data_IF_313897545708
#
_entry.id   IF_313897545708
#
_cell.length_a   1.000
_cell.length_b   1.000
_cell.length_c   1.000
_cell.angle_alpha   90.00
_cell.angle_beta   90.00
_cell.angle_gamma   90.00
#
_symmetry.space_group_name_H-M   'P 1'
#
loop_
_entity.id
_entity.type
_entity.pdbx_description
1 polymer ?
#
# COMPACT_ATOMS: atom_id res chain seq x y z
N UNK A 1 -21.02 -0.58 21.64
CA UNK A 1 -21.07 0.24 21.39
C UNK A 1 -19.74 1.03 21.40
N UNK A 2 -19.25 0.79 19.71
CA UNK A 2 -17.72 1.34 20.00
C UNK A 2 -17.82 2.99 20.00
N UNK A 3 -17.12 3.60 20.42
CA UNK A 3 -17.02 4.47 20.60
C UNK A 3 -16.13 5.02 19.76
N UNK A 4 -16.56 5.97 19.02
CA UNK A 4 -15.69 6.50 17.34
C UNK A 4 -15.13 7.45 18.07
N UNK A 5 -13.64 7.34 18.50
CA UNK A 5 -12.81 8.35 19.00
C UNK A 5 -12.48 8.01 17.24
N UNK A 6 -12.79 9.67 16.91
CA UNK A 6 -12.16 10.40 15.70
C UNK A 6 -10.66 11.21 16.18
N UNK A 7 -9.91 9.54 15.93
CA UNK A 7 -8.50 10.38 16.10
C UNK A 7 -7.82 11.59 15.15
N UNK A 8 -8.18 12.62 15.08
CA UNK A 8 -7.58 13.37 14.40
C UNK A 8 -5.84 12.84 14.24
N UNK A 9 -5.38 11.82 13.15
CA UNK A 9 -4.17 12.36 12.71
C UNK A 9 -3.20 13.59 12.13
N UNK A 10 -2.39 13.88 12.54
CA UNK A 10 -1.85 14.72 12.38
C UNK A 10 -1.51 14.43 10.67
N UNK A 11 -1.06 15.14 9.45
CA UNK A 11 -0.17 14.41 8.65
C UNK A 11 0.98 14.21 8.62
N UNK A 12 1.70 14.97 9.03
CA UNK A 12 3.03 15.37 9.88
C UNK A 12 3.54 14.03 10.12
N UNK A 13 2.74 12.67 10.98
CA UNK A 13 2.76 11.60 11.73
C UNK A 13 2.39 10.42 10.81
N UNK A 14 2.38 10.42 9.81
CA UNK A 14 1.90 9.37 8.57
C UNK A 14 2.68 8.96 7.87
N UNK A 15 2.59 8.27 7.30
CA UNK A 15 3.95 7.64 6.04
C UNK A 15 2.14 6.29 5.42
N UNK A 16 2.74 5.79 4.43
CA UNK A 16 2.41 4.68 3.58
C UNK A 16 3.10 3.78 2.91
N UNK A 17 2.56 2.82 3.20
CA UNK A 17 3.06 1.79 2.15
C UNK A 17 2.57 2.03 0.72
N UNK A 18 2.97 1.23 -0.52
CA UNK A 18 2.40 1.73 -1.80
C UNK A 18 1.80 0.82 -2.19
N UNK A 19 2.56 -0.50 -2.34
CA UNK A 19 2.05 -1.72 -2.93
C UNK A 19 0.85 -2.12 -2.30
N UNK A 20 -0.52 -2.13 -2.95
CA UNK A 20 -1.94 -2.74 -2.19
C UNK A 20 -2.72 -1.11 -1.79
N UNK A 21 -1.95 -0.28 -1.17
CA UNK A 21 -2.71 0.81 -0.25
C UNK A 21 -2.30 2.20 -1.71
N UNK A 22 -1.21 2.36 -2.17
CA UNK A 22 -1.33 3.60 -3.02
C UNK A 22 -1.31 2.98 -4.86
N UNK A 23 -0.53 2.38 -5.22
CA UNK A 23 -0.66 1.70 -6.22
C UNK A 23 -1.40 0.50 -6.28
N UNK A 24 -2.53 0.04 -6.94
CA UNK A 24 -3.26 -0.64 -7.11
C UNK A 24 -2.68 -2.06 -7.87
N UNK A 25 -1.30 -2.79 -7.27
CA UNK A 25 -0.29 -3.68 -7.75
C UNK A 25 -1.04 -5.02 -8.07
N UNK A 26 -2.39 -5.27 -7.11
CA UNK A 26 -2.75 -7.03 -7.47
C UNK A 26 -4.45 -6.07 -8.82
N UNK A 27 -4.55 -5.12 -8.85
CA UNK A 27 -5.04 -5.27 -10.10
C UNK A 27 -4.23 -5.18 -11.49
N UNK A 28 -3.11 -4.88 -11.38
CA UNK A 28 -1.86 -4.72 -12.64
C UNK A 28 -1.74 -6.60 -12.69
N UNK A 29 -1.30 -7.13 -11.33
CA UNK A 29 -1.01 -8.81 -11.83
C UNK A 29 -2.59 -9.38 -12.45
N UNK A 30 -3.54 -8.73 -11.90
CA UNK A 30 -4.86 -9.36 -13.04
C UNK A 30 -4.81 -8.95 -13.82
N UNK A 31 -4.53 -7.97 -14.14
CA UNK A 31 -4.51 -7.63 -15.82
C UNK A 31 -3.43 -8.49 -16.61
N UNK A 32 -1.98 -8.57 -16.16
CA UNK A 32 -0.78 -9.31 -16.54
C UNK A 32 -1.71 -11.13 -16.56
N UNK A 33 -1.93 -11.67 -15.77
CA UNK A 33 -2.69 -12.92 -16.03
C UNK A 33 -3.48 -13.31 -16.95
N UNK A 34 -4.41 -12.13 -17.22
CA UNK A 34 -5.48 -11.95 -18.32
C UNK A 34 -4.81 -11.82 -19.90
N UNK A 35 -3.79 -10.79 -19.71
CA UNK A 35 -3.30 -10.76 -20.95
C UNK A 35 -2.02 -11.74 -21.59
N UNK A 36 -1.22 -12.14 -20.70
CA UNK A 36 -0.52 -13.16 -20.67
C UNK A 36 -0.49 -14.67 -20.90
N UNK A 37 -1.46 -14.96 -19.85
CA UNK A 37 -1.38 -16.47 -20.01
C UNK A 37 -3.40 -16.98 -19.85
N UNK A 38 -4.32 -15.74 -20.38
CA UNK A 38 -5.27 -15.87 -20.83
C UNK A 38 -6.41 -16.60 -19.56
N UNK A 39 -5.97 -15.92 -18.15
CA UNK A 39 -6.92 -16.52 -17.42
C UNK A 39 -7.95 -15.44 -17.33
N UNK A 40 -8.93 -14.98 -17.85
CA UNK A 40 -9.63 -14.18 -17.93
C UNK A 40 -10.86 -14.44 -16.95
N UNK A 41 -11.23 -15.67 -16.13
CA UNK A 41 -11.82 -15.73 -14.83
C UNK A 41 -10.88 -14.90 -13.55
N UNK A 42 -9.37 -14.39 -13.17
CA UNK A 42 -9.40 -14.33 -12.14
C UNK A 42 -9.30 -12.84 -12.05
N UNK A 43 -10.02 -12.44 -11.15
CA UNK A 43 -10.24 -11.22 -10.56
C UNK A 43 -9.33 -11.00 -8.78
N UNK A 44 -9.54 -9.90 -8.60
CA UNK A 44 -8.58 -9.03 -7.50
C UNK A 44 -9.62 -10.24 -6.00
N UNK A 45 -10.35 -10.52 -6.13
CA UNK A 45 -11.34 -10.95 -4.76
C UNK A 45 -11.36 -12.37 -4.72
N UNK A 46 -10.19 -13.11 -5.83
CA UNK A 46 -10.04 -14.39 -5.49
C UNK A 46 -8.57 -14.58 -5.15
N UNK A 47 -8.19 -13.19 -5.01
CA UNK A 47 -6.28 -13.20 -4.19
C UNK A 47 -7.19 -12.92 -2.84
N UNK A 48 -7.38 -13.93 -1.76
CA UNK A 48 -7.68 -13.85 -0.37
C UNK A 48 -6.58 -14.13 0.75
N UNK A 49 -5.10 -13.87 -0.02
CA UNK A 49 -4.40 -14.29 1.06
C UNK A 49 -2.92 -13.67 0.76
N UNK A 50 -2.10 -12.46 1.59
CA UNK A 50 -1.22 -12.36 0.75
C UNK A 50 0.10 -13.24 0.27
N UNK A 51 0.25 -14.56 0.48
CA UNK A 51 0.95 -15.41 -0.16
C UNK A 51 0.30 -15.79 -1.59
N UNK A 52 0.39 -15.63 -2.74
CA UNK A 52 -0.14 -15.98 -3.98
C UNK A 52 -0.08 -17.35 -4.50
N UNK A 53 0.91 -17.91 -4.00
CA UNK A 53 1.00 -19.45 -4.14
C UNK A 53 0.13 -20.42 -3.27
N UNK A 54 -0.34 -19.52 -2.53
CA UNK A 54 -1.22 -20.69 -1.34
C UNK A 54 -2.83 -20.35 -1.63
N UNK A 55 -3.10 -19.29 -2.34
CA UNK A 55 -4.47 -18.88 -2.49
C UNK A 55 -4.72 -18.92 -4.03
N UNK A 56 -4.22 -18.83 -4.68
CA UNK A 56 -4.01 -19.23 -6.35
C UNK A 56 -3.99 -20.53 -6.77
N UNK A 57 -5.05 -21.28 -7.22
CA UNK A 57 -4.79 -22.67 -7.61
C UNK A 57 -4.15 -22.39 -9.18
N UNK A 58 -2.58 -21.96 -9.13
CA UNK A 58 -2.01 -21.93 -10.34
C UNK A 58 -0.89 -22.47 -10.23
N UNK A 59 -0.01 -22.86 -11.20
CA UNK A 59 1.16 -23.16 -11.42
C UNK A 59 2.21 -22.09 -10.93
N UNK A 60 3.04 -22.96 -9.91
CA UNK A 60 4.27 -21.51 -9.62
C UNK A 60 4.92 -21.07 -10.37
N UNK A 61 5.19 -21.49 -11.28
CA UNK A 61 5.81 -20.68 -12.27
C UNK A 61 5.46 -19.56 -12.80
N UNK A 62 4.17 -19.40 -13.05
CA UNK A 62 3.22 -18.79 -13.61
C UNK A 62 2.71 -17.26 -12.85
N UNK A 63 2.82 -18.05 -11.10
CA UNK A 63 2.79 -16.87 -10.32
C UNK A 63 4.11 -16.58 -10.18
N UNK A 64 5.15 -17.03 -10.33
CA UNK A 64 6.31 -16.14 -9.79
C UNK A 64 6.71 -14.86 -11.13
N UNK A 65 6.34 -15.59 -12.37
CA UNK A 65 6.52 -14.74 -13.69
C UNK A 65 5.29 -13.88 -13.30
N UNK A 66 4.07 -13.48 -12.97
CA UNK A 66 3.26 -12.76 -12.92
C UNK A 66 3.96 -11.94 -11.59
N UNK A 67 4.22 -12.01 -10.84
CA UNK A 67 4.92 -11.68 -9.68
C UNK A 67 6.34 -10.48 -10.28
N UNK A 68 7.08 -11.05 -11.02
CA UNK A 68 8.27 -10.55 -11.51
C UNK A 68 7.39 -9.11 -12.00
N UNK A 69 6.58 -9.31 -13.32
CA UNK A 69 6.01 -8.59 -14.36
C UNK A 69 5.62 -7.94 -13.53
N UNK A 70 4.74 -7.48 -12.60
CA UNK A 70 4.18 -6.52 -11.86
C UNK A 70 4.82 -5.45 -11.57
N UNK A 71 6.04 -5.87 -10.86
CA UNK A 71 7.08 -5.36 -9.80
C UNK A 71 8.02 -4.69 -10.64
N UNK A 72 8.39 -5.38 -12.37
CA UNK A 72 9.56 -4.95 -13.13
C UNK A 72 8.94 -3.35 -13.35
N UNK A 73 10.22 -2.40 -13.90
CA UNK A 73 9.87 -1.07 -14.03
C UNK A 73 8.89 -0.77 -15.06
N UNK A 74 8.50 -1.42 -16.15
CA UNK A 74 7.82 -1.15 -16.87
C UNK A 74 6.44 -1.46 -17.21
N UNK A 75 5.86 -2.13 -16.25
CA UNK A 75 4.68 -2.76 -15.86
C UNK A 75 3.98 -1.62 -14.19
N UNK A 76 4.87 -1.00 -13.42
CA UNK A 76 5.31 -0.23 -12.18
C UNK A 76 4.63 1.06 -12.95
N UNK A 77 4.89 1.49 -14.04
CA UNK A 77 4.92 2.90 -14.81
C UNK A 77 3.72 2.70 -14.85
N UNK A 78 2.91 1.64 -15.41
CA UNK A 78 1.68 1.45 -16.07
C UNK A 78 0.48 0.91 -15.06
N UNK A 79 0.74 0.63 -13.41
CA UNK A 79 0.47 0.36 -12.40
C UNK A 79 -1.15 1.50 -11.98
N UNK A 80 -1.96 1.16 -12.16
CA UNK A 80 -3.24 1.83 -12.09
C UNK A 80 -3.24 2.56 -10.33
N UNK A 81 -3.43 3.99 -9.92
CA UNK A 81 -3.44 4.40 -8.25
C UNK A 81 -4.49 3.27 -7.95
N UNK A 82 -4.61 2.97 -6.87
CA UNK A 82 -6.23 2.87 -6.00
C UNK A 82 -7.23 3.73 -5.92
N UNK A 83 -8.06 3.47 -6.23
CA UNK A 83 -9.27 4.32 -6.27
C UNK A 83 -9.53 5.79 -5.20
N UNK A 84 -9.31 6.95 -5.63
CA UNK A 84 -9.38 7.81 -4.66
C UNK A 84 -8.01 8.46 -3.93
N UNK A 85 -6.71 7.40 -4.12
CA UNK A 85 -5.34 7.83 -3.34
C UNK A 85 -4.17 9.07 -4.08
N UNK A 86 -4.52 9.23 -5.53
CA UNK A 86 -4.05 10.44 -5.83
C UNK A 86 -5.43 11.80 -5.45
N UNK A 87 -6.36 11.98 -5.42
CA UNK A 87 -6.79 12.93 -4.94
C UNK A 87 -6.68 13.37 -3.31
N UNK A 88 -6.49 12.27 -2.31
CA UNK A 88 -6.38 12.92 -0.81
C UNK A 88 -4.73 12.78 -0.72
N UNK A 89 -3.68 12.42 -1.88
CA UNK A 89 -2.39 12.98 -1.27
C UNK A 89 -2.31 13.89 -2.02
N UNK A 90 -2.86 14.93 -2.71
CA UNK A 90 -2.76 15.69 -3.20
C UNK A 90 -2.92 16.87 -2.26
N UNK A 91 -4.31 16.40 -1.45
CA UNK A 91 -4.77 17.17 -0.46
C UNK A 91 -3.86 17.22 0.91
N UNK A 92 -3.78 15.89 0.97
CA UNK A 92 -2.25 15.84 1.84
C UNK A 92 -1.22 16.52 1.78
N UNK A 93 -0.49 17.02 0.58
CA UNK A 93 0.52 17.36 0.33
C UNK A 93 0.76 19.06 0.55
N UNK A 94 -0.68 19.45 0.50
CA UNK A 94 -1.13 20.85 1.40
C UNK A 94 -0.20 20.87 2.70
N UNK A 95 -0.09 20.01 3.71
CA UNK A 95 -0.18 20.57 4.67
C UNK A 95 1.97 19.71 5.16
N UNK A 96 1.96 18.95 4.27
CA UNK A 96 3.43 18.36 4.42
C UNK A 96 3.71 17.81 3.63
N UNK A 97 5.22 17.01 3.71
CA UNK A 97 5.52 16.21 2.76
C UNK A 97 4.84 14.88 2.78
N UNK A 98 4.64 14.61 1.77
CA UNK A 98 3.81 13.17 1.92
C UNK A 98 5.46 11.84 1.86
N UNK A 99 5.34 11.11 2.67
CA UNK A 99 6.22 9.59 2.80
C UNK A 99 5.84 8.57 2.80
N UNK A 100 6.49 7.36 1.76
CA UNK A 100 5.99 6.74 1.42
C UNK A 100 7.17 5.40 2.17
N UNK A 101 7.30 4.39 2.52
CA UNK A 101 7.81 3.19 2.91
C UNK A 101 7.95 2.46 2.59
N UNK A 102 8.43 1.37 1.48
CA UNK A 102 7.75 0.26 0.76
C UNK A 102 9.06 -0.52 0.91
N UNK A 103 8.33 -1.94 0.48
CA UNK A 103 9.58 -3.31 0.64
C UNK A 103 10.18 -3.46 -0.50
N UNK A 104 9.99 -2.60 -1.56
CA UNK A 104 10.61 -2.92 -2.92
C UNK A 104 12.38 -2.53 -2.84
N UNK A 105 13.04 -3.26 -3.35
CA UNK A 105 13.96 -3.17 -3.31
C UNK A 105 14.90 -2.03 -4.05
N UNK A 106 14.37 -1.40 -4.96
CA UNK A 106 14.61 -0.16 -5.89
C UNK A 106 13.23 0.75 -5.89
N UNK A 107 13.64 1.33 -6.02
CA UNK A 107 12.46 3.06 -5.45
C UNK A 107 12.98 3.83 -7.08
N UNK A 108 13.48 3.33 -7.96
CA UNK A 108 13.16 4.31 -9.02
C UNK A 108 11.87 4.38 -9.91
N UNK A 109 11.79 3.39 -10.13
CA UNK A 109 10.39 3.24 -11.05
C UNK A 109 9.07 3.17 -10.12
N UNK A 110 8.98 2.96 -8.66
CA UNK A 110 7.93 3.64 -8.26
C UNK A 110 7.89 5.14 -7.56
N UNK A 111 9.21 5.35 -7.89
CA UNK A 111 9.15 6.82 -7.29
C UNK A 111 8.64 7.78 -8.10
N UNK A 112 9.24 7.38 -9.72
CA UNK A 112 8.54 8.11 -11.12
C UNK A 112 7.77 7.70 -11.31
N UNK A 113 6.36 6.62 -11.51
CA UNK A 113 5.09 6.29 -10.93
C UNK A 113 4.78 7.39 -10.22
N UNK A 114 5.05 7.62 -8.75
CA UNK A 114 4.45 8.82 -7.75
C UNK A 114 4.11 9.91 -8.33
N UNK A 115 5.34 10.52 -9.05
CA UNK A 115 5.35 11.68 -9.67
C UNK A 115 4.99 11.90 -10.54
N UNK A 116 4.27 10.86 -11.65
CA UNK A 116 3.48 10.60 -12.89
C UNK A 116 1.57 10.84 -12.23
N UNK A 117 1.69 10.07 -11.20
CA UNK A 117 0.28 9.83 -10.83
C UNK A 117 -0.18 11.16 -9.57
N UNK A 118 0.83 11.74 -9.42
CA UNK A 118 0.84 13.04 -8.55
C UNK A 118 1.31 14.28 -9.24
N UNK A 119 0.83 14.89 -10.20
CA UNK A 119 1.45 15.65 -11.34
C UNK A 119 1.79 17.64 -9.99
N UNK A 120 0.34 17.70 -9.25
CA UNK A 120 0.19 18.84 -8.64
C UNK A 120 1.21 18.75 -7.63
N UNK A 121 2.01 17.84 -7.50
CA UNK A 121 2.54 17.55 -5.92
C UNK A 121 4.30 18.15 -6.50
N UNK A 122 4.90 19.07 -5.76
CA UNK A 122 6.14 19.32 -5.53
C UNK A 122 7.45 18.02 -5.62
N UNK A 123 8.06 17.78 -6.34
CA UNK A 123 8.84 16.49 -6.24
C UNK A 123 9.78 16.78 -4.85
N UNK A 124 10.14 17.37 -4.36
CA UNK A 124 10.70 17.70 -3.04
C UNK A 124 9.45 17.87 -1.81
N UNK A 125 8.13 17.18 -2.30
CA UNK A 125 7.22 16.98 -1.23
C UNK A 125 6.83 15.57 -1.52
N UNK A 126 7.42 14.35 -1.93
CA UNK A 126 7.38 13.09 -2.37
C UNK A 126 8.67 12.79 -2.23
N UNK A 127 8.71 12.06 -0.69
CA UNK A 127 9.65 11.01 0.35
C UNK A 127 9.69 9.56 -0.04
N UNK A 128 10.58 8.89 -0.74
CA UNK A 128 10.53 7.38 -0.78
C UNK A 128 11.69 6.54 -0.52
N UNK A 129 11.42 5.80 0.63
CA UNK A 129 12.56 5.13 0.85
C UNK A 129 12.05 3.60 0.75
N UNK A 130 12.57 2.88 0.26
CA UNK A 130 12.61 1.87 -0.62
C UNK A 130 13.68 0.52 0.92
N UNK A 131 12.91 -0.15 1.70
CA UNK A 131 13.16 -1.19 2.50
C UNK A 131 14.32 -2.07 2.16
N UNK A 132 13.86 -3.11 1.02
CA UNK A 132 14.00 -4.54 0.12
C UNK A 132 13.43 -5.17 1.25
N UNK A 133 12.26 -5.20 2.51
CA UNK A 133 12.12 -5.90 2.91
C UNK A 133 11.14 -5.49 3.63
N UNK A 134 9.97 -5.77 3.85
CA UNK A 134 8.68 -5.70 5.07
C UNK A 134 9.50 -5.60 6.47
N UNK A 135 10.06 -6.26 6.85
CA UNK A 135 10.95 -6.38 8.46
C UNK A 135 11.57 -4.91 8.56
N UNK A 136 11.85 -4.77 7.71
CA UNK A 136 12.79 -3.25 7.37
C UNK A 136 12.26 -1.59 8.01
N UNK A 137 11.03 -2.15 8.11
CA UNK A 137 10.02 -0.92 7.55
C UNK A 137 10.06 -0.21 8.83
N UNK A 138 9.95 -0.86 9.84
CA UNK A 138 9.78 -0.63 11.51
C UNK A 138 11.08 0.52 11.83
N UNK A 139 11.59 0.41 11.83
CA UNK A 139 13.11 0.41 12.04
C UNK A 139 13.07 2.41 11.25
N UNK A 140 12.79 2.21 10.20
CA UNK A 140 12.69 3.42 8.93
C UNK A 140 11.90 4.25 9.62
N UNK A 141 10.43 3.97 9.83
CA UNK A 141 9.65 4.59 10.76
C UNK A 141 9.87 5.30 12.26
N UNK A 142 10.63 4.59 12.92
CA UNK A 142 11.40 5.07 14.06
C UNK A 142 12.26 6.26 13.71
N UNK A 143 12.86 5.99 13.02
CA UNK A 143 13.95 7.18 12.44
C UNK A 143 13.18 8.89 11.52
N UNK A 144 11.96 8.15 11.27
CA UNK A 144 11.29 9.42 10.91
C UNK A 144 10.14 10.23 11.98
N UNK A 145 10.23 9.65 13.20
CA UNK A 145 9.43 9.73 14.18
C UNK A 145 8.18 9.56 13.32
N UNK A 146 7.73 8.68 12.73
CA UNK A 146 6.68 8.41 12.13
C UNK A 146 5.51 7.66 13.44
N UNK A 147 4.66 8.10 13.67
CA UNK A 147 3.33 7.36 14.54
C UNK A 147 2.32 6.45 14.01
N UNK A 148 1.67 6.89 13.01
CA UNK A 148 0.78 6.19 12.14
C UNK A 148 1.18 5.60 10.65
N UNK A 149 1.07 4.58 10.49
CA UNK A 149 1.53 4.21 8.89
C UNK A 149 0.24 3.42 8.27
N UNK A 150 0.31 3.67 6.69
CA UNK A 150 -1.10 3.10 5.86
C UNK A 150 -0.02 1.46 5.49
N UNK A 151 -0.67 0.42 5.72
CA UNK A 151 -0.25 -0.54 5.53
C UNK A 151 -1.45 -1.55 4.99
N UNK A 152 -1.12 -2.57 3.97
CA UNK A 152 -2.42 -3.50 3.41
C UNK A 152 -2.08 -5.49 3.96
N UNK A 153 -0.47 -5.62 4.28
CA UNK A 153 -0.49 -6.71 4.81
C UNK A 153 -0.40 -6.70 6.10
N UNK A 154 -0.83 -7.45 6.87
CA UNK A 154 -1.24 -8.13 8.67
C UNK A 154 -0.14 -7.91 9.49
N UNK A 155 0.81 -8.89 8.57
CA UNK A 155 2.22 -9.35 9.78
C UNK A 155 3.21 -8.28 9.37
N UNK A 156 3.04 -7.33 8.81
CA UNK A 156 3.71 -5.77 8.96
C UNK A 156 2.87 -4.77 9.99
N UNK A 157 1.46 -4.78 9.63
CA UNK A 157 0.68 -4.26 10.97
C UNK A 157 1.33 -5.06 12.15
N UNK A 158 0.85 -6.44 12.23
CA UNK A 158 1.94 -6.70 14.23
C UNK A 158 2.80 -6.34 14.55
N UNK A 159 4.14 -6.36 13.03
CA UNK A 159 5.18 -5.98 13.46
C UNK A 159 5.40 -4.33 14.16
N UNK A 160 4.84 -3.49 13.13
CA UNK A 160 4.47 -2.20 13.82
C UNK A 160 3.83 -1.91 14.95
N UNK A 161 2.81 -2.50 15.47
CA UNK A 161 2.10 -2.59 16.60
C UNK A 161 2.97 -3.10 17.62
N UNK A 162 3.61 -3.92 17.55
CA UNK A 162 4.58 -4.09 18.69
C UNK A 162 5.87 -3.28 18.98
N UNK A 163 6.26 -2.72 17.75
CA UNK A 163 7.32 -1.89 17.70
C UNK A 163 7.29 -0.48 18.41
N UNK A 164 6.09 0.02 18.50
CA UNK A 164 4.99 1.27 18.86
C UNK A 164 4.62 2.44 17.55
N UNK A 165 4.50 1.80 16.78
CA UNK A 165 3.89 2.56 15.33
C UNK A 165 2.68 1.63 15.34
N UNK A 166 1.26 2.97 15.45
CA UNK A 166 0.41 2.58 14.92
C UNK A 166 -0.09 2.04 13.49
N UNK A 167 -0.39 0.88 13.05
CA UNK A 167 -0.48 0.54 11.88
C UNK A 167 -2.33 1.12 11.74
N UNK A 168 -2.55 1.28 10.32
CA UNK A 168 -3.74 1.86 9.76
C UNK A 168 -3.99 0.46 8.47
N UNK A 169 -4.69 -0.35 9.22
CA UNK A 169 -4.31 -1.72 8.15
C UNK A 169 -5.63 -1.23 6.80
N UNK A 170 -5.38 -1.18 5.45
CA UNK A 170 -5.93 -1.16 4.28
C UNK A 170 -6.70 -1.92 3.66
N UNK A 171 -8.21 -1.87 3.60
CA UNK A 171 -8.76 -2.89 3.23
C UNK A 171 -8.59 -3.54 1.81
N UNK A 172 -8.01 -5.11 2.22
CA UNK A 172 -7.68 -5.42 0.43
C UNK A 172 -8.13 -7.16 1.20
N UNK A 173 -8.79 -7.81 0.01
CA UNK A 173 -9.50 -9.50 0.23
C UNK A 173 -8.45 -9.98 0.72
N UNK A 174 -7.00 -9.53 0.66
CA UNK A 174 -5.83 -10.58 1.35
C UNK A 174 -5.87 -10.65 2.85
N UNK A 175 -6.29 -9.16 3.45
CA UNK A 175 -6.13 -8.96 4.90
C UNK A 175 -7.92 -9.44 5.62
N UNK A 176 -8.90 -9.58 5.03
CA UNK A 176 -9.78 -10.13 5.50
C UNK A 176 -9.97 -10.65 6.29
N UNK A 177 -8.99 -11.12 7.52
CA UNK A 177 -8.65 -12.52 8.36
C UNK A 177 -9.52 -11.85 9.77
N UNK A 178 -9.35 -12.71 10.68
CA UNK A 178 -10.27 -12.60 11.92
C UNK A 178 -9.35 -11.66 12.89
N UNK A 179 -7.91 -11.85 12.55
CA UNK A 179 -6.86 -11.58 13.28
C UNK A 179 -6.57 -9.50 13.01
N UNK A 180 -6.98 -9.47 11.58
CA UNK A 180 -7.04 -8.62 11.23
C UNK A 180 -7.99 -7.58 11.90
N UNK A 181 -9.08 -7.56 12.74
CA UNK A 181 -9.74 -7.15 13.45
C UNK A 181 -9.62 -6.05 14.75
N UNK A 182 -8.66 -6.68 15.15
CA UNK A 182 -7.31 -6.02 15.93
C UNK A 182 -6.75 -4.13 15.74
N UNK A 183 -7.14 -4.31 14.51
CA UNK A 183 -6.40 -3.16 13.94
C UNK A 183 -7.44 -2.21 13.06
N UNK A 184 -6.93 -0.59 13.55
CA UNK A 184 -7.98 0.43 12.87
C UNK A 184 -7.75 -0.03 11.43
N UNK A 185 -9.17 -0.01 10.78
CA UNK A 185 -9.17 -0.45 9.38
C UNK A 185 -9.63 0.76 8.39
N UNK A 186 -8.99 1.04 7.53
CA UNK A 186 -9.42 2.07 6.08
C UNK A 186 -9.99 1.24 5.20
N UNK A 187 -11.09 1.47 4.59
CA UNK A 187 -11.99 0.95 3.78
C UNK A 187 -11.87 1.54 2.48
N UNK A 188 -11.26 3.03 2.58
CA UNK A 188 -10.94 3.72 1.42
C UNK A 188 -10.55 4.70 1.73
N UNK A 189 -9.99 5.33 0.92
CA UNK A 189 -9.24 6.82 0.85
C UNK A 189 -10.17 7.91 0.99
N UNK A 190 -11.06 8.01 0.81
CA UNK A 190 -12.26 8.72 1.63
C UNK A 190 -12.67 8.96 2.95
N UNK A 191 -12.37 7.32 3.81
CA UNK A 191 -12.67 7.37 4.80
C UNK A 191 -11.36 7.67 5.20
N UNK A 192 -10.36 7.48 5.10
CA UNK A 192 -8.82 8.05 5.44
C UNK A 192 -8.42 9.27 6.15
N UNK A 193 -9.06 10.01 4.67
CA UNK A 193 -9.36 11.49 4.78
C UNK A 193 -9.83 12.35 5.72
N UNK A 194 -11.14 11.42 6.49
CA UNK A 194 -11.68 11.93 7.08
C UNK A 194 -11.21 11.75 8.58
N UNK A 195 -10.17 10.78 8.85
CA UNK A 195 -9.17 11.08 9.37
C UNK A 195 -8.10 11.62 10.00
N UNK A 196 -7.63 12.49 8.63
CA UNK A 196 -6.32 13.20 8.90
C UNK A 196 -6.73 14.74 8.50
N UNK A 197 -7.26 14.82 7.37
CA UNK A 197 -7.49 16.19 7.07
C UNK A 197 -8.94 16.71 7.64
N UNK A 198 -8.53 18.04 8.43
CA UNK A 198 -9.35 18.56 9.14
C UNK A 198 -10.94 19.36 8.63
#
# INVERSE_FOLDING_TARGET
>A
MMMHVKKEISPADLAFDIDGVVADTMAMFVTLARERYGLVHLTKDHIACYDLHRCLNLDSGIVNDLICLTLDDEHTLQTPPVPGAPKVLNELARHGPLRFVTARIWPESITQWLHATLPDVPFDRIEVIATGAPESKLQILKNMDIKFFVEDRLETCELLAQGGVQPLLFDQPWNRTPQAESFPRVQSWSQLSEWVLP
#
